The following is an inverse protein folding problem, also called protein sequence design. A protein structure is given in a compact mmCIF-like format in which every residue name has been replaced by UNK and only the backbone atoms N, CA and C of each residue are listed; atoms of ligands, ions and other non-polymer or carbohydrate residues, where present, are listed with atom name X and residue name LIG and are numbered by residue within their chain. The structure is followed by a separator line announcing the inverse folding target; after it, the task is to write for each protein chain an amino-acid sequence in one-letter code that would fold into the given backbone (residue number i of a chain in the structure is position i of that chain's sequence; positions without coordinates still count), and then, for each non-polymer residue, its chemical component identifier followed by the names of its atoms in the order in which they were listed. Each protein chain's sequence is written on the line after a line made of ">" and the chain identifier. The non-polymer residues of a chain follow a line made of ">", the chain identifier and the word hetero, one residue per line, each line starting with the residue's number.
data_IF_152537416034
#
_entry.id   IF_152537416034
#
_cell.length_a   1.000
_cell.length_b   1.000
_cell.length_c   1.000
_cell.angle_alpha   90.00
_cell.angle_beta   90.00
_cell.angle_gamma   90.00
#
_symmetry.space_group_name_H-M   'P 1'
#
loop_
_entity.id
_entity.type
_entity.pdbx_description
1 polymer ?
#
# COMPACT_ATOMS: atom_id res chain seq x y z
N UNK A 1 6.68 -11.69 -8.15
CA UNK A 1 5.33 -11.35 -7.14
C UNK A 1 5.02 -12.87 -7.22
N UNK A 2 6.03 -13.62 -6.17
CA UNK A 2 5.66 -15.43 -6.06
C UNK A 2 4.64 -15.96 -5.92
N UNK A 3 3.30 -14.86 -5.10
CA UNK A 3 2.45 -15.90 -4.36
C UNK A 3 1.32 -14.91 -5.31
N UNK A 4 1.12 -13.74 -6.08
CA UNK A 4 0.31 -13.36 -7.08
C UNK A 4 0.13 -14.20 -8.20
N UNK A 5 -1.17 -14.38 -9.00
CA UNK A 5 -1.46 -14.93 -10.03
C UNK A 5 -1.56 -13.90 -10.72
N UNK A 6 -1.12 -14.84 -12.44
CA UNK A 6 -1.29 -13.87 -13.36
C UNK A 6 -2.08 -13.21 -13.75
N UNK A 7 -3.57 -12.96 -13.25
CA UNK A 7 -4.63 -11.83 -13.02
C UNK A 7 -4.31 -10.98 -12.41
N UNK A 8 -3.39 -11.22 -10.91
CA UNK A 8 -3.75 -10.40 -9.92
C UNK A 8 -2.45 -8.86 -10.31
N UNK A 9 -3.00 -7.49 -9.98
CA UNK A 9 -1.90 -6.20 -9.74
C UNK A 9 -1.81 -5.97 -8.50
N UNK A 10 -0.86 -5.35 -8.83
CA UNK A 10 0.51 -5.09 -7.42
C UNK A 10 0.06 -3.14 -7.42
N UNK A 11 -0.18 -2.54 -6.60
CA UNK A 11 0.49 -1.27 -6.80
C UNK A 11 1.16 -0.97 -5.52
N UNK A 12 2.46 -0.81 -5.45
CA UNK A 12 3.74 -0.72 -4.72
C UNK A 12 3.85 0.84 -3.85
N UNK A 13 3.69 1.09 -3.71
CA UNK A 13 4.35 2.97 -3.12
C UNK A 13 4.95 3.06 -1.69
N UNK A 14 6.07 3.85 -2.26
CA UNK A 14 7.38 4.33 -1.57
C UNK A 14 7.72 5.97 -1.55
N UNK A 15 8.00 6.43 -0.81
CA UNK A 15 8.37 7.84 -0.51
C UNK A 15 9.81 8.17 -1.15
N UNK A 16 10.93 7.19 -0.05
CA UNK A 16 11.62 6.74 0.00
C UNK A 16 12.69 6.89 -1.90
N UNK A 17 13.15 8.20 -2.37
CA UNK A 17 13.38 7.80 -4.19
C UNK A 17 14.29 7.46 -4.27
N UNK A 18 15.36 6.50 -3.37
CA UNK A 18 16.00 5.70 -3.56
C UNK A 18 15.58 4.09 -3.58
N UNK A 19 15.26 3.79 -2.43
CA UNK A 19 14.27 2.45 -2.97
C UNK A 19 13.22 2.57 -3.92
N UNK A 20 12.45 3.73 -4.35
CA UNK A 20 11.27 3.24 -5.19
C UNK A 20 12.45 3.11 -6.46
N UNK A 21 13.18 3.79 -6.76
CA UNK A 21 14.04 3.27 -7.72
C UNK A 21 14.03 1.69 -7.76
N UNK A 22 14.75 1.09 -6.78
CA UNK A 22 15.14 -0.39 -6.58
C UNK A 22 14.14 -1.22 -6.92
N UNK A 23 13.04 -0.79 -5.87
CA UNK A 23 11.92 -1.41 -6.07
C UNK A 23 11.19 -1.48 -7.97
N UNK A 24 11.21 -0.32 -8.29
CA UNK A 24 11.10 -0.30 -9.85
C UNK A 24 11.61 -1.01 -10.30
N UNK A 25 13.42 -1.22 -10.41
CA UNK A 25 14.11 -2.12 -10.71
C UNK A 25 13.70 -3.89 -10.81
N UNK A 26 13.33 -4.09 -9.54
CA UNK A 26 12.95 -5.36 -9.29
C UNK A 26 11.37 -5.69 -9.83
N UNK A 27 10.55 -4.63 -10.35
CA UNK A 27 9.58 -5.09 -11.23
C UNK A 27 9.55 -4.90 -12.61
N UNK A 28 10.61 -4.59 -13.19
CA UNK A 28 10.70 -4.72 -14.29
C UNK A 28 10.20 -5.26 -15.05
N UNK A 29 9.53 -4.92 -16.45
CA UNK A 29 9.08 -5.54 -17.61
C UNK A 29 8.02 -6.29 -16.82
N UNK A 30 7.19 -6.15 -15.41
CA UNK A 30 5.95 -6.62 -14.81
C UNK A 30 4.92 -6.01 -15.61
N UNK A 31 4.32 -6.23 -16.13
CA UNK A 31 2.90 -4.69 -16.56
C UNK A 31 1.97 -4.88 -15.07
N UNK A 32 1.84 -6.17 -14.57
CA UNK A 32 0.82 -6.03 -13.87
C UNK A 32 1.14 -5.55 -12.18
N UNK A 33 2.39 -5.00 -12.57
CA UNK A 33 3.08 -3.85 -11.24
C UNK A 33 2.60 -2.59 -11.38
N UNK A 34 2.42 -1.62 -10.99
CA UNK A 34 3.28 -0.63 -10.28
C UNK A 34 3.87 0.19 -9.20
N UNK A 35 4.94 0.39 -9.51
CA UNK A 35 5.21 1.33 -8.64
C UNK A 35 5.58 2.63 -8.65
N UNK A 36 5.09 3.58 -7.47
CA UNK A 36 4.78 4.89 -7.37
C UNK A 36 5.81 5.80 -6.31
N UNK A 37 6.43 6.51 -6.36
CA UNK A 37 7.15 6.81 -5.85
C UNK A 37 6.33 8.39 -4.92
N UNK A 38 5.55 8.25 -4.11
CA UNK A 38 4.69 9.23 -3.26
C UNK A 38 5.00 8.75 -1.61
N UNK A 39 4.23 9.92 -1.07
CA UNK A 39 3.60 9.34 0.20
C UNK A 39 3.11 8.21 0.57
N UNK A 40 2.78 7.14 1.03
CA UNK A 40 1.83 6.22 1.54
C UNK A 40 0.63 6.76 2.02
N UNK A 41 0.61 7.55 3.03
CA UNK A 41 -0.69 8.34 3.74
C UNK A 41 -1.29 9.13 2.78
N UNK A 42 -1.37 9.63 1.64
CA UNK A 42 -2.12 10.28 0.48
C UNK A 42 -2.62 8.86 -0.39
N UNK A 43 -1.94 7.54 -0.15
CA UNK A 43 -2.55 6.48 -1.17
C UNK A 43 -3.52 6.06 -1.04
N UNK A 44 -3.76 5.49 0.28
CA UNK A 44 -4.93 4.63 0.89
C UNK A 44 -6.36 5.23 0.24
N UNK A 45 -6.57 6.94 -0.06
CA UNK A 45 -7.61 7.43 -0.36
C UNK A 45 -7.81 7.11 -2.31
N UNK A 46 -6.87 7.03 -2.27
CA UNK A 46 -6.62 6.91 -4.27
C UNK A 46 -6.82 5.61 -5.11
N UNK A 47 -6.41 4.76 -4.20
CA UNK A 47 -6.44 3.32 -5.02
C UNK A 47 -8.03 2.59 -4.58
N UNK A 48 -8.77 3.14 -3.68
CA UNK A 48 -9.55 1.87 -3.36
C UNK A 48 -11.21 2.58 -3.97
N UNK A 49 -12.08 1.87 -3.80
CA UNK A 49 -12.00 0.57 -4.21
C UNK A 49 -11.19 0.03 -5.29
N UNK A 50 -10.84 -1.18 -4.65
CA UNK A 50 -9.87 -1.61 -6.54
C UNK A 50 -10.93 -1.97 -7.37
N UNK A 51 -10.44 -2.02 -9.22
CA UNK A 51 -11.50 -1.85 -10.15
C UNK A 51 -11.92 -3.51 -9.85
N UNK A 52 -11.01 -4.91 -9.21
CA UNK A 52 -11.22 -6.09 -9.05
C UNK A 52 -12.57 -6.50 -8.16
N UNK A 53 -12.87 -5.47 -7.12
CA UNK A 53 -13.99 -5.42 -5.88
C UNK A 53 -13.22 -6.34 -5.02
N UNK A 54 -11.83 -7.11 -5.11
CA UNK A 54 -11.16 -8.00 -4.28
C UNK A 54 -9.41 -7.47 -3.98
N UNK A 55 -8.87 -8.02 -2.99
CA UNK A 55 -7.58 -7.35 -3.27
C UNK A 55 -6.81 -7.45 -1.16
N UNK A 56 -5.89 -7.23 -1.15
CA UNK A 56 -4.96 -6.76 0.22
C UNK A 56 -4.22 -5.64 0.33
N UNK A 57 -4.56 -4.49 1.15
CA UNK A 57 -3.91 -3.48 1.15
C UNK A 57 -3.69 -3.79 3.14
N UNK A 58 -1.69 -3.89 2.64
CA UNK A 58 -0.65 -4.24 3.10
C UNK A 58 -0.33 -2.38 3.68
N UNK A 59 0.19 -1.84 5.19
CA UNK A 59 0.22 -0.68 5.32
C UNK A 59 1.22 -1.54 6.42
N UNK A 60 2.74 -0.63 6.12
CA UNK A 60 4.00 -0.76 6.87
C UNK A 60 4.88 0.33 7.10
N UNK A 61 4.53 1.14 7.85
CA UNK A 61 5.21 2.88 7.92
C UNK A 61 6.18 2.36 8.95
N UNK A 62 7.40 3.31 9.36
CA UNK A 62 8.71 3.33 9.78
C UNK A 62 8.14 3.50 11.17
N UNK A 63 6.94 3.88 11.89
CA UNK A 63 7.06 4.28 13.43
C UNK A 63 7.82 5.18 14.07
N UNK A 64 8.56 6.14 12.82
CA UNK A 64 9.98 6.90 13.21
C UNK A 64 9.45 8.43 13.42
N UNK A 65 8.02 9.01 13.33
CA UNK A 65 7.36 10.13 13.17
C UNK A 65 6.14 10.07 14.59
N UNK A 66 6.07 11.26 14.91
CA UNK A 66 4.76 11.56 15.97
C UNK A 66 3.98 11.49 14.60
N UNK A 67 2.46 11.27 15.47
CA UNK A 67 1.48 10.55 14.91
C UNK A 67 0.72 9.39 14.21
N UNK A 68 2.21 8.90 13.57
CA UNK A 68 2.00 7.72 12.46
C UNK A 68 1.04 7.00 13.07
N UNK A 69 0.77 6.29 14.22
CA UNK A 69 -0.41 5.21 15.02
C UNK A 69 -1.64 6.39 14.74
N UNK A 70 -2.22 7.33 14.96
CA UNK A 70 -3.03 8.04 14.91
C UNK A 70 -3.84 8.32 13.62
N UNK A 71 -2.88 8.42 12.67
CA UNK A 71 -2.68 8.34 10.73
C UNK A 71 -3.40 7.44 10.52
N UNK A 72 -2.57 6.00 11.12
CA UNK A 72 -2.40 4.72 10.71
C UNK A 72 -4.15 4.33 10.71
N UNK A 73 -4.72 4.83 12.36
CA UNK A 73 -6.39 4.28 12.69
C UNK A 73 -7.16 4.90 11.93
N UNK A 74 -6.86 6.39 11.47
CA UNK A 74 -8.20 7.59 10.77
C UNK A 74 -7.95 7.05 9.21
N UNK A 75 -6.33 6.77 8.27
CA UNK A 75 -6.62 6.31 7.46
C UNK A 75 -7.32 4.45 7.23
N UNK A 76 -7.02 4.24 8.10
CA UNK A 76 -7.94 2.42 7.80
C UNK A 76 -9.51 2.86 8.00
N UNK A 77 -9.88 3.78 8.93
CA UNK A 77 -11.23 4.19 9.21
C UNK A 77 -11.81 4.28 7.43
N UNK A 78 -11.28 5.29 6.85
CA UNK A 78 -11.39 5.96 5.61
C UNK A 78 -11.42 4.97 5.20
N UNK A 79 -10.33 4.47 4.34
CA UNK A 79 -10.35 2.98 3.48
C UNK A 79 -11.76 2.10 3.56
N UNK A 80 -11.97 1.58 4.84
CA UNK A 80 -12.86 0.42 5.08
C UNK A 80 -14.09 1.24 4.96
N UNK A 81 -14.46 2.00 5.39
CA UNK A 81 -15.97 2.98 4.64
C UNK A 81 -16.12 2.74 3.25
N UNK A 82 -15.11 3.30 2.79
CA UNK A 82 -14.76 3.17 1.20
C UNK A 82 -14.80 1.66 0.60
N UNK A 83 -14.01 1.16 1.25
CA UNK A 83 -14.42 -0.57 0.57
C UNK A 83 -14.31 -1.33 1.48
N UNK A 84 -15.39 -1.73 2.62
CA UNK A 84 -16.08 -2.33 3.37
C UNK A 84 -15.33 -4.14 3.32
N UNK A 85 -15.50 -5.10 2.05
CA UNK A 85 -14.66 -6.06 1.83
C UNK A 85 -13.55 -6.59 1.53
N UNK A 86 -12.46 -5.33 1.27
CA UNK A 86 -11.15 -5.46 1.12
C UNK A 86 -10.54 -6.10 2.58
N UNK A 87 -9.14 -6.73 2.95
CA UNK A 87 -8.41 -6.99 3.70
C UNK A 87 -7.78 -6.46 3.61
N UNK A 88 -7.54 -5.83 5.08
CA UNK A 88 -6.37 -4.85 5.50
C UNK A 88 -5.07 -5.51 6.73
N UNK A 89 -4.23 -5.28 6.07
CA UNK A 89 -3.19 -5.96 7.34
C UNK A 89 -2.06 -4.81 7.26
N UNK A 90 -2.16 -4.42 8.41
CA UNK A 90 -1.81 -3.22 9.48
C UNK A 90 -0.22 -4.02 10.19
N UNK A 91 0.68 -3.44 10.28
CA UNK A 91 2.09 -3.52 10.84
C UNK A 91 2.22 -2.73 11.86
N UNK A 92 2.28 -2.84 12.91
CA UNK A 92 2.91 -1.69 14.40
C UNK A 92 3.68 -2.67 15.25
N UNK A 93 4.52 -1.92 15.96
CA UNK A 93 5.67 -2.26 16.51
C UNK A 93 5.20 -1.81 18.06
N UNK A 94 5.17 -2.77 19.07
CA UNK A 94 5.38 -2.74 20.45
C UNK A 94 6.85 -2.23 21.16
N UNK A 95 6.91 -1.18 21.41
CA UNK A 95 7.87 -0.24 21.98
C UNK A 95 7.93 -0.88 23.62
#
# INVERSE_FOLDING_TARGET
>A
RHLMRKQDRLTAIELHPQDAARLKAVFTGDFQTRVIELDGWLALGAHLPPKEKRGLVLVDPPFEEEGEFPRLVENLRRAHRRWPGGIYALWYPIK
#
